data_IF_132521539262
#
_entry.id   IF_132521539262
#
_cell.length_a   1.000
_cell.length_b   1.000
_cell.length_c   1.000
_cell.angle_alpha   90.00
_cell.angle_beta   90.00
_cell.angle_gamma   90.00
#
_symmetry.space_group_name_H-M   'P 1'
#
loop_
_entity.id
_entity.type
_entity.pdbx_description
1 polymer ?
#
# COMPACT_ATOMS: atom_id res chain seq x y z
N UNK A 1 -1.66 -12.44 -7.88
CA UNK A 1 -2.38 -11.43 -7.19
C UNK A 1 -2.48 -11.85 -5.82
N UNK A 2 -1.83 -12.09 -4.87
CA UNK A 2 -2.01 -12.25 -3.52
C UNK A 2 -3.50 -12.25 -2.85
N UNK A 3 -3.86 -12.61 -2.37
CA UNK A 3 -5.04 -13.00 -1.95
C UNK A 3 -5.43 -11.50 -0.70
N UNK A 4 -3.83 -11.24 0.33
CA UNK A 4 -3.65 -10.22 0.73
C UNK A 4 -4.32 -9.15 0.52
N UNK A 5 -3.31 -8.79 -0.93
CA UNK A 5 -3.61 -7.75 -1.48
C UNK A 5 -5.22 -7.45 -2.20
N UNK A 6 -5.76 -8.86 -2.45
CA UNK A 6 -7.37 -8.51 -3.20
C UNK A 6 -7.80 -8.17 -2.00
N UNK A 7 -8.17 -8.81 -1.10
CA UNK A 7 -8.78 -8.17 0.25
C UNK A 7 -8.28 -7.06 0.71
N UNK A 8 -7.28 -6.42 0.73
CA UNK A 8 -6.49 -5.30 0.48
C UNK A 8 -7.81 -4.10 -0.17
N UNK A 9 -7.41 -4.48 -1.69
CA UNK A 9 -8.31 -3.16 -2.62
C UNK A 9 -9.55 -3.62 -2.54
N UNK A 10 -10.24 -4.87 -2.21
CA UNK A 10 -11.74 -4.83 -1.84
C UNK A 10 -11.97 -3.62 -0.91
N UNK A 11 -11.49 -3.89 0.51
CA UNK A 11 -11.60 -2.93 1.84
C UNK A 11 -11.27 -1.77 1.78
N UNK A 12 -10.50 -1.14 0.42
CA UNK A 12 -10.49 -0.11 0.14
C UNK A 12 -11.30 0.51 -0.76
N UNK A 13 -12.07 -0.24 -1.38
CA UNK A 13 -13.18 -0.13 -2.05
C UNK A 13 -14.07 0.17 -1.22
N UNK A 14 -14.48 -0.52 -0.44
CA UNK A 14 -15.66 -0.20 0.39
C UNK A 14 -15.15 1.03 1.10
N UNK A 15 -13.62 1.41 1.83
CA UNK A 15 -14.12 2.42 2.95
C UNK A 15 -14.44 3.54 2.02
N UNK A 16 -13.62 3.70 0.43
CA UNK A 16 -13.98 5.07 -0.44
C UNK A 16 -15.68 5.31 -0.70
N UNK A 17 -16.54 4.20 -0.90
CA UNK A 17 -17.97 4.22 -1.26
C UNK A 17 -18.60 4.83 0.47
N UNK A 18 -18.28 4.39 1.42
CA UNK A 18 -18.42 4.66 2.68
C UNK A 18 -18.29 6.18 2.92
N UNK A 19 -16.56 6.82 2.74
CA UNK A 19 -16.86 8.13 2.50
C UNK A 19 -17.24 9.03 1.52
N UNK A 20 -18.22 8.56 0.89
CA UNK A 20 -18.78 8.99 -0.29
C UNK A 20 -20.15 9.09 0.17
N UNK A 21 -20.59 8.19 0.40
CA UNK A 21 -21.79 8.35 1.27
C UNK A 21 -21.97 8.85 2.60
N UNK A 22 -21.35 9.40 3.36
CA UNK A 22 -21.16 10.31 4.46
C UNK A 22 -21.12 11.98 4.05
N UNK A 23 -20.06 12.43 2.67
CA UNK A 23 -19.98 13.28 2.86
C UNK A 23 -20.74 13.59 1.69
N UNK A 24 -21.76 12.84 0.76
CA UNK A 24 -22.80 13.49 0.57
C UNK A 24 -23.97 13.84 1.25
N UNK A 25 -23.81 12.88 2.55
CA UNK A 25 -24.60 13.73 3.75
C UNK A 25 -24.60 14.56 4.26
N UNK A 26 -23.16 15.21 4.74
CA UNK A 26 -22.35 15.77 5.88
C UNK A 26 -22.39 17.66 4.76
N UNK A 27 -21.68 17.58 3.61
CA UNK A 27 -21.50 18.57 2.73
C UNK A 27 -22.18 18.64 1.38
N UNK A 28 -23.26 18.22 1.01
CA UNK A 28 -24.00 18.60 -0.68
C UNK A 28 -23.22 18.87 -1.80
N UNK A 29 -22.25 18.89 -1.57
CA UNK A 29 -20.78 19.35 -2.90
C UNK A 29 -20.97 18.33 -4.08
N UNK A 30 -22.17 19.28 -4.82
CA UNK A 30 -21.83 18.27 -6.39
C UNK A 30 -21.04 17.35 -7.19
N UNK A 31 -20.21 18.60 -7.06
CA UNK A 31 -18.64 18.16 -7.66
C UNK A 31 -18.04 17.41 -7.69
N UNK A 32 -17.49 17.66 -6.21
CA UNK A 32 -16.67 16.54 -5.50
C UNK A 32 -17.52 15.17 -5.28
N UNK A 33 -18.46 15.36 -5.41
CA UNK A 33 -19.22 13.95 -5.27
C UNK A 33 -19.56 13.19 -6.51
N UNK A 34 -19.55 13.48 -7.82
CA UNK A 34 -19.34 13.71 -9.06
C UNK A 34 -18.33 12.76 -9.04
N UNK A 35 -17.18 13.21 -9.18
CA UNK A 35 -15.27 12.88 -8.95
C UNK A 35 -15.36 11.80 -8.41
N UNK A 36 -15.59 11.96 -7.13
CA UNK A 36 -15.67 10.35 -6.02
C UNK A 36 -16.25 9.14 -6.39
N UNK A 37 -17.80 9.78 -7.00
CA UNK A 37 -18.56 8.30 -7.78
C UNK A 37 -17.82 7.62 -8.78
N UNK A 38 -17.67 8.48 -9.58
CA UNK A 38 -16.75 8.30 -10.88
C UNK A 38 -15.19 7.48 -10.62
N UNK A 39 -14.31 8.05 -9.70
CA UNK A 39 -13.76 6.85 -9.53
C UNK A 39 -13.99 5.83 -8.84
N UNK A 40 -14.97 5.81 -7.85
CA UNK A 40 -15.13 4.29 -7.34
C UNK A 40 -15.39 3.17 -8.47
N UNK A 41 -16.32 4.00 -9.55
CA UNK A 41 -16.79 2.76 -10.47
C UNK A 41 -15.42 2.07 -11.31
N UNK A 42 -14.43 3.38 -11.54
CA UNK A 42 -13.47 2.83 -12.11
C UNK A 42 -12.99 2.05 -11.49
N UNK A 43 -11.99 1.96 -9.92
CA UNK A 43 -11.56 1.03 -8.94
C UNK A 43 -12.29 -0.72 -9.02
N UNK A 44 -13.89 -0.24 -9.50
CA UNK A 44 -14.95 -1.26 -8.76
C UNK A 44 -14.82 -2.17 -10.54
N UNK A 45 -14.66 -1.72 -11.75
CA UNK A 45 -14.46 -1.99 -12.85
C UNK A 45 -12.92 -2.74 -13.34
N UNK A 46 -11.73 -1.96 -12.54
CA UNK A 46 -10.58 -2.66 -12.83
C UNK A 46 -10.34 -4.16 -11.90
N UNK A 47 -11.15 -4.28 -10.74
CA UNK A 47 -11.59 -4.91 -9.81
C UNK A 47 -12.32 -6.59 -10.76
N UNK A 48 -13.48 -6.22 -11.33
CA UNK A 48 -13.90 -7.26 -12.11
C UNK A 48 -13.15 -7.41 -13.34
N UNK A 49 -12.63 -6.88 -13.71
CA UNK A 49 -11.39 -7.30 -14.69
C UNK A 49 -10.18 -7.67 -14.05
N UNK A 50 -10.02 -7.59 -13.02
CA UNK A 50 -8.87 -8.35 -13.14
C UNK A 50 -9.40 -9.97 -12.18
N UNK A 51 -10.40 -10.01 -11.84
CA UNK A 51 -11.23 -11.41 -11.28
C UNK A 51 -11.55 -11.48 -9.67
N UNK A 52 -11.07 -10.08 -9.42
CA UNK A 52 -10.73 -9.94 -7.83
C UNK A 52 -12.09 -9.96 -7.15
N UNK A 53 -13.13 -9.61 -7.84
CA UNK A 53 -14.82 -9.50 -7.02
C UNK A 53 -15.39 -9.93 -8.64
N UNK A 54 -16.80 -10.54 -8.56
CA UNK A 54 -18.03 -10.21 -10.03
C UNK A 54 -18.27 -8.74 -9.68
N UNK A 55 -18.93 -8.83 -11.19
CA UNK A 55 -19.90 -7.52 -11.34
C UNK A 55 -21.05 -7.10 -9.96
N UNK A 56 -21.43 -8.79 -9.87
CA UNK A 56 -22.53 -8.47 -8.66
C UNK A 56 -22.41 -7.53 -7.38
N UNK A 57 -21.24 -8.62 -6.73
CA UNK A 57 -20.53 -7.69 -5.83
C UNK A 57 -20.02 -6.41 -6.20
N UNK A 58 -19.56 -6.08 -7.35
CA UNK A 58 -18.92 -4.61 -7.86
C UNK A 58 -20.09 -3.56 -7.48
N UNK A 59 -21.36 -3.99 -7.83
CA UNK A 59 -22.23 -3.22 -7.74
C UNK A 59 -23.12 -3.33 -6.57
N UNK A 60 -22.56 -4.25 -5.58
CA UNK A 60 -22.99 -4.49 -3.86
C UNK A 60 -22.73 -3.40 -3.53
N UNK A 61 -21.34 -3.82 -3.95
CA UNK A 61 -20.09 -2.47 -3.02
C UNK A 61 -20.22 -1.20 -3.24
N UNK A 62 -20.38 -0.63 -5.04
CA UNK A 62 -20.86 0.98 -5.13
C UNK A 62 -22.08 1.40 -4.67
N UNK A 63 -23.21 0.18 -3.89
CA UNK A 63 -24.39 0.96 -3.00
C UNK A 63 -24.39 0.45 -1.65
N UNK A 64 -22.72 0.82 -1.55
CA UNK A 64 -22.77 0.92 0.34
C UNK A 64 -23.40 -0.74 1.06
N UNK A 65 -23.35 -1.41 0.57
CA UNK A 65 -23.79 -2.99 0.63
C UNK A 65 -22.58 -3.71 0.93
N UNK A 66 -21.00 -3.43 0.57
CA UNK A 66 -20.26 -4.23 0.66
C UNK A 66 -19.96 -5.01 1.75
N UNK A 67 -19.36 -6.35 1.78
CA UNK A 67 -18.82 -6.95 3.10
C UNK A 67 -17.25 -7.31 3.03
N UNK A 68 -16.93 -6.30 3.95
CA UNK A 68 -15.12 -6.73 4.51
C UNK A 68 -14.62 -7.87 4.61
N UNK A 69 -13.72 -7.83 4.38
CA UNK A 69 -13.27 -9.34 4.37
C UNK A 69 -11.80 -8.95 5.29
N UNK A 70 -11.70 -10.43 5.67
CA UNK A 70 -10.81 -10.52 7.03
C UNK A 70 -9.55 -11.31 6.37
N UNK A 71 -7.99 -11.07 6.58
CA UNK A 71 -7.17 -11.48 5.91
C UNK A 71 -7.48 -12.99 7.03
N UNK A 72 -6.92 -13.91 5.77
CA UNK A 72 -6.78 -15.22 6.45
C UNK A 72 -5.37 -15.22 7.08
N UNK A 73 -4.95 -15.03 8.71
CA UNK A 73 -3.67 -15.33 8.95
C UNK A 73 -3.20 -16.84 8.11
N UNK A 74 -2.09 -16.41 7.51
CA UNK A 74 -1.34 -17.38 6.99
C UNK A 74 -0.65 -17.97 8.25
N UNK A 75 -0.87 -19.24 8.42
CA UNK A 75 -0.03 -20.13 9.42
C UNK A 75 0.75 -20.40 8.80
N UNK A 76 1.91 -19.85 9.80
CA UNK A 76 3.11 -19.98 9.43
C UNK A 76 3.61 -21.68 9.05
N UNK A 77 3.83 -21.72 7.92
CA UNK A 77 4.62 -22.56 7.40
C UNK A 77 5.75 -23.42 8.15
N UNK A 78 5.35 -24.20 8.58
CA UNK A 78 6.57 -25.14 9.89
C UNK A 78 7.90 -24.74 9.26
N UNK A 79 8.55 -24.09 10.63
CA UNK A 79 9.95 -24.15 9.92
C UNK A 79 10.54 -25.35 10.15
N UNK A 80 11.29 -25.40 9.20
CA UNK A 80 12.09 -26.71 8.32
C UNK A 80 12.45 -26.99 10.53
N UNK A 81 12.54 -28.87 10.69
CA UNK A 81 13.16 -29.12 11.82
C UNK A 81 14.16 -28.84 11.78
N UNK A 82 14.75 -28.12 13.67
CA UNK A 82 16.22 -28.04 13.69
C UNK A 82 16.85 -29.60 13.32
N UNK A 83 18.07 -29.62 12.18
CA UNK A 83 18.79 -30.41 12.20
C UNK A 83 19.66 -30.61 13.51
N UNK A 84 19.80 -31.47 13.89
CA UNK A 84 20.37 -32.18 15.14
C UNK A 84 21.78 -31.92 15.35
N UNK A 85 22.36 -30.61 16.02
CA UNK A 85 23.68 -30.08 16.76
C UNK A 85 24.17 -31.61 16.60
N UNK A 86 25.37 -31.55 15.43
CA UNK A 86 26.77 -32.04 15.84
C UNK A 86 28.06 -30.81 16.40
N UNK A 87 28.50 -31.17 17.20
CA UNK A 87 29.70 -30.28 17.54
C UNK A 87 31.01 -29.97 17.53
N UNK A 88 31.42 -28.93 17.30
CA UNK A 88 33.04 -28.74 17.47
C UNK A 88 33.01 -27.77 15.93
N UNK A 89 34.60 -27.16 16.00
CA UNK A 89 35.84 -26.78 17.25
C UNK A 89 35.24 -25.08 17.35
N UNK A 90 36.11 -24.41 18.33
CA UNK A 90 36.26 -22.96 18.81
C UNK A 90 36.27 -21.93 18.17
N UNK A 91 35.65 -20.83 18.49
CA UNK A 91 35.79 -19.61 17.90
C UNK A 91 37.44 -19.36 17.39
N UNK A 92 37.87 -18.96 16.41
CA UNK A 92 39.35 -18.47 16.03
C UNK A 92 38.86 -16.60 15.67
N UNK A 93 39.62 -16.10 16.38
CA UNK A 93 39.92 -14.58 16.58
C UNK A 93 39.53 -14.28 16.02
N UNK A 94 38.53 -13.47 14.46
CA UNK A 94 39.12 -13.21 13.41
C UNK A 94 39.45 -11.05 13.58
N UNK A 95 40.81 -10.72 13.41
CA UNK A 95 41.14 -9.46 13.44
C UNK A 95 40.79 -8.53 12.07
N UNK A 96 39.42 -7.98 12.61
CA UNK A 96 38.84 -6.87 11.82
C UNK A 96 39.67 -5.46 11.50
N UNK A 97 39.79 -4.95 10.54
CA UNK A 97 40.96 -4.05 10.08
C UNK A 97 39.59 -2.81 10.40
N UNK A 98 40.35 -1.90 10.85
CA UNK A 98 39.22 -0.49 10.96
C UNK A 98 38.91 0.10 9.80
N UNK A 99 37.67 0.71 10.31
CA UNK A 99 36.84 1.40 9.19
C UNK A 99 37.56 2.37 8.63
N UNK A 100 37.63 1.96 7.50
CA UNK A 100 38.43 3.87 6.59
C UNK A 100 36.85 4.22 6.37
N UNK A 101 37.05 5.58 7.35
CA UNK A 101 35.61 6.49 6.78
C UNK A 101 36.12 6.51 5.38
N UNK A 102 35.14 6.55 4.68
CA UNK A 102 35.21 6.97 2.93
C UNK A 102 33.90 8.13 3.02
N UNK A 103 34.46 9.31 3.27
CA UNK A 103 34.34 11.03 3.43
C UNK A 103 33.54 10.82 2.22
N UNK A 104 32.07 10.81 2.21
CA UNK A 104 30.99 11.36 1.29
C UNK A 104 31.23 12.44 0.37
N UNK A 105 31.66 12.74 -0.43
CA UNK A 105 32.23 13.67 -1.39
C UNK A 105 30.79 14.07 -2.22
N UNK A 106 29.79 14.54 -1.52
CA UNK A 106 29.09 15.76 -2.43
C UNK A 106 29.40 16.56 -2.75
N UNK A 107 29.10 17.07 -4.47
CA UNK A 107 28.78 18.20 -4.87
C UNK A 107 27.74 18.25 -5.89
N UNK A 108 26.93 18.94 -4.99
CA UNK A 108 26.31 20.32 -5.78
C UNK A 108 25.56 20.41 -7.46
N UNK A 109 24.48 19.63 -6.94
CA UNK A 109 23.96 19.88 -8.70
C UNK A 109 22.46 21.04 -8.81
N UNK A 110 22.07 21.35 -7.41
CA UNK A 110 21.00 22.52 -7.64
C UNK A 110 21.67 24.01 -7.21
N UNK A 111 22.25 24.68 -8.27
CA UNK A 111 22.32 26.17 -7.95
C UNK A 111 22.33 26.40 -9.53
N UNK A 112 21.05 26.20 -9.98
CA UNK A 112 20.76 27.76 -10.56
C UNK A 112 19.26 28.48 -10.55
N UNK A 113 19.40 29.24 -9.59
CA UNK A 113 18.77 30.56 -10.57
C UNK A 113 17.44 31.10 -10.79
N UNK A 114 16.70 31.96 -10.51
CA UNK A 114 15.53 32.44 -10.01
C UNK A 114 15.03 33.24 -9.48
N UNK A 115 15.24 33.63 -8.73
CA UNK A 115 15.11 34.84 -7.72
C UNK A 115 14.50 35.83 -8.25
N UNK A 116 13.21 36.08 -9.08
CA UNK A 116 12.88 37.55 -8.91
C UNK A 116 12.58 38.06 -7.85
N UNK A 117 13.24 39.31 -7.58
CA UNK A 117 12.75 39.85 -6.35
C UNK A 117 11.45 40.89 -7.23
N UNK A 118 10.96 40.56 -6.70
CA UNK A 118 9.38 41.88 -6.62
C UNK A 118 10.17 43.27 -5.92
N UNK A 119 10.24 44.21 -6.26
CA UNK A 119 10.21 45.26 -5.77
C UNK A 119 9.70 46.54 -6.46
N UNK A 120 8.74 47.60 -6.49
CA UNK A 120 8.19 48.33 -6.62
C UNK A 120 8.44 49.00 -7.64
#
# INVERSE_FOLDING_TARGET
>A
MNDFTKIKLINNLIDLVDYFYENKRKNGSASQIKYLKGFSEGIAHTLVEMSVIDSAEAKRILKGIGKRRKPVPETPESAPAPETVSPAPKPQRVETPPLTSQSLDVPTIFRQQGGKKSEL
#
